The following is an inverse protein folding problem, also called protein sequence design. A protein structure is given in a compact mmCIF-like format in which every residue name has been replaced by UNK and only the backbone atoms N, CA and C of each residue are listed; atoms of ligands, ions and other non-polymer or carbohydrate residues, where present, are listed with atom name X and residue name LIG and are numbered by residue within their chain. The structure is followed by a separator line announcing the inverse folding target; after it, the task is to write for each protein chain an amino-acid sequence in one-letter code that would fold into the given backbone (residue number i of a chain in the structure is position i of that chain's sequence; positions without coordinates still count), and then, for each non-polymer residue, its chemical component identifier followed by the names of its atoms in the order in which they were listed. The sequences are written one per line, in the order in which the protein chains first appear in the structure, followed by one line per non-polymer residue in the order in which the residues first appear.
data_IF_757436089508
#
_entry.id   IF_757436089508
#
_cell.length_a   1.000
_cell.length_b   1.000
_cell.length_c   1.000
_cell.angle_alpha   90.00
_cell.angle_beta   90.00
_cell.angle_gamma   90.00
#
_symmetry.space_group_name_H-M   'P 1'
#
loop_
_entity.id
_entity.type
_entity.pdbx_description
1 polymer ?
#
# COMPACT_ATOMS: atom_id res chain seq x y z
N UNK A 1 -29.38 -17.66 -40.17
CA UNK A 1 -29.89 -17.22 -39.26
C UNK A 1 -28.77 -17.60 -37.75
N UNK A 2 -28.87 -18.61 -36.75
CA UNK A 2 -28.29 -19.05 -35.72
C UNK A 2 -26.75 -19.14 -35.61
N UNK A 3 -26.05 -19.56 -36.67
CA UNK A 3 -24.53 -19.40 -36.80
C UNK A 3 -24.20 -17.92 -37.11
N UNK A 4 -24.74 -16.90 -37.50
CA UNK A 4 -24.30 -15.78 -37.48
C UNK A 4 -24.10 -15.02 -36.07
N UNK A 5 -25.45 -15.41 -35.56
CA UNK A 5 -25.34 -14.52 -34.05
C UNK A 5 -24.40 -15.22 -33.40
N UNK A 6 -23.83 -16.66 -33.29
CA UNK A 6 -22.58 -16.90 -32.73
C UNK A 6 -21.18 -16.19 -33.28
N UNK A 7 -20.94 -16.23 -34.32
CA UNK A 7 -20.06 -15.62 -35.12
C UNK A 7 -20.04 -13.62 -34.80
N UNK A 8 -21.01 -13.34 -34.45
CA UNK A 8 -20.76 -12.00 -33.51
C UNK A 8 -20.48 -12.11 -32.12
N UNK A 9 -21.08 -13.08 -31.72
CA UNK A 9 -20.62 -13.13 -30.11
C UNK A 9 -19.54 -13.31 -30.20
N UNK A 10 -18.84 -14.10 -30.52
CA UNK A 10 -17.09 -14.48 -30.72
C UNK A 10 -16.71 -13.20 -31.02
N UNK A 11 -16.74 -12.52 -32.21
CA UNK A 11 -16.45 -11.00 -32.69
C UNK A 11 -16.59 -10.29 -31.22
N UNK A 12 -17.28 -10.03 -31.44
CA UNK A 12 -17.32 -8.78 -29.61
C UNK A 12 -16.90 -9.31 -28.61
N UNK A 13 -16.66 -10.64 -28.00
CA UNK A 13 -16.15 -11.09 -27.13
C UNK A 13 -14.18 -10.98 -27.14
N UNK A 14 -14.13 -11.20 -28.40
CA UNK A 14 -12.30 -10.76 -29.00
C UNK A 14 -12.07 -9.69 -29.09
N UNK A 15 -13.00 -8.91 -29.40
CA UNK A 15 -13.19 -7.36 -29.64
C UNK A 15 -12.38 -6.89 -28.33
N UNK A 16 -13.69 -6.87 -27.25
CA UNK A 16 -13.53 -6.50 -25.84
C UNK A 16 -12.35 -7.00 -25.35
N UNK A 17 -11.83 -8.46 -25.31
CA UNK A 17 -11.15 -8.47 -24.47
C UNK A 17 -9.74 -8.02 -25.07
N UNK A 18 -9.48 -7.47 -26.74
CA UNK A 18 -8.50 -7.05 -26.92
C UNK A 18 -8.07 -5.95 -26.79
N UNK A 19 -9.39 -4.73 -26.77
CA UNK A 19 -9.24 -3.72 -25.98
C UNK A 19 -8.98 -3.33 -24.94
N UNK A 20 -9.52 -4.17 -23.71
CA UNK A 20 -9.13 -4.52 -22.43
C UNK A 20 -7.67 -4.37 -21.80
N UNK A 21 -6.90 -5.74 -23.12
CA UNK A 21 -5.74 -5.90 -23.22
C UNK A 21 -4.67 -4.18 -23.24
N UNK A 22 -4.81 -4.22 -24.35
CA UNK A 22 -3.84 -2.60 -25.11
C UNK A 22 -4.56 -1.41 -24.34
N UNK A 23 -5.27 -1.40 -23.63
CA UNK A 23 -5.94 -0.26 -22.89
C UNK A 23 -5.00 -0.54 -21.44
N UNK A 24 -4.73 -1.51 -21.36
CA UNK A 24 -3.56 -1.70 -19.43
C UNK A 24 -2.45 -2.00 -19.73
N UNK A 25 -1.91 -2.10 -21.04
CA UNK A 25 -0.45 -2.16 -21.44
C UNK A 25 -0.10 -0.35 -22.01
N UNK A 26 -0.86 0.10 -22.41
CA UNK A 26 -0.79 1.89 -22.34
C UNK A 26 -0.65 2.79 -21.14
N UNK A 27 -1.25 1.60 -20.22
CA UNK A 27 -1.05 2.97 -18.57
C UNK A 27 0.18 2.19 -18.00
N UNK A 28 1.10 1.19 -18.34
CA UNK A 28 1.99 0.63 -17.28
C UNK A 28 3.25 1.24 -17.60
N UNK A 29 3.88 1.97 -18.92
CA UNK A 29 4.70 2.80 -19.11
C UNK A 29 4.90 3.97 -18.43
N UNK A 30 5.72 4.53 -17.50
CA UNK A 30 7.09 4.61 -17.90
C UNK A 30 8.53 3.97 -17.54
N UNK A 31 9.84 4.17 -17.88
CA UNK A 31 10.91 3.84 -16.74
C UNK A 31 11.15 2.47 -16.66
N UNK A 32 11.22 1.23 -17.86
CA UNK A 32 12.48 0.80 -17.80
C UNK A 32 13.62 1.34 -18.26
N UNK A 33 14.36 1.32 -17.66
CA UNK A 33 15.94 1.73 -18.59
C UNK A 33 16.87 0.76 -17.89
N UNK A 34 17.34 -0.13 -18.83
CA UNK A 34 18.18 -1.34 -18.28
C UNK A 34 19.60 -0.59 -17.99
N UNK A 35 20.15 0.00 -17.22
CA UNK A 35 21.45 0.29 -17.36
C UNK A 35 21.98 0.74 -15.96
N UNK A 36 21.92 0.55 -14.77
CA UNK A 36 22.56 0.64 -13.60
C UNK A 36 23.36 -0.80 -13.01
N UNK A 37 24.15 -1.38 -12.94
CA UNK A 37 24.77 -2.21 -12.33
C UNK A 37 24.76 -2.10 -10.48
N UNK A 38 24.69 -3.47 -10.17
CA UNK A 38 25.04 -3.71 -8.12
C UNK A 38 26.69 -2.79 -7.85
N UNK A 39 26.63 -1.36 -7.53
CA UNK A 39 27.89 -0.90 -6.30
C UNK A 39 26.79 -0.21 -5.32
N UNK A 40 27.03 -0.32 -4.50
CA UNK A 40 27.08 0.35 -2.95
C UNK A 40 27.57 -0.98 -1.41
N UNK A 41 28.03 -1.33 -1.65
CA UNK A 41 28.65 -2.21 -0.41
C UNK A 41 29.77 -1.20 -0.01
N UNK A 42 30.15 -0.93 1.92
CA UNK A 42 31.06 -0.13 1.96
C UNK A 42 30.75 1.67 2.06
N UNK A 43 30.56 1.89 3.01
CA UNK A 43 30.95 3.42 3.17
C UNK A 43 30.80 3.55 5.41
N UNK A 44 31.78 3.12 5.97
CA UNK A 44 32.00 3.63 6.89
C UNK A 44 31.53 4.36 8.02
N UNK A 45 32.07 3.42 9.47
CA UNK A 45 31.56 4.24 10.51
C UNK A 45 32.56 5.02 10.67
N UNK A 46 32.37 6.21 10.83
CA UNK A 46 32.93 7.44 12.09
C UNK A 46 33.06 7.78 13.36
N UNK A 47 33.83 6.55 13.75
CA UNK A 47 33.78 7.17 15.65
C UNK A 47 34.62 8.45 15.33
N UNK A 48 33.83 9.94 16.02
CA UNK A 48 35.16 10.91 15.84
C UNK A 48 34.97 11.22 17.11
N UNK A 49 36.42 10.84 18.04
CA UNK A 49 36.58 10.90 19.17
C UNK A 49 38.38 11.51 19.25
N UNK A 50 38.24 12.58 19.68
CA UNK A 50 39.57 13.42 19.88
C UNK A 50 39.38 15.04 19.98
N UNK A 51 38.74 15.94 20.88
CA UNK A 51 40.31 16.26 22.09
C UNK A 51 40.98 17.13 20.58
N UNK A 52 41.77 18.07 21.18
CA UNK A 52 41.49 18.97 23.13
C UNK A 52 42.39 20.11 23.00
N UNK A 53 42.05 20.78 24.11
CA UNK A 53 41.20 21.04 24.92
C UNK A 53 40.64 22.17 24.61
N UNK A 54 40.10 23.47 25.71
CA UNK A 54 41.25 24.42 26.55
C UNK A 54 41.18 25.72 26.85
N UNK A 55 40.55 25.23 28.46
CA UNK A 55 40.83 26.69 29.22
C UNK A 55 40.02 26.28 30.74
N UNK A 56 40.88 27.00 31.63
CA UNK A 56 40.20 26.36 33.04
C UNK A 56 39.10 27.69 33.61
N UNK A 57 38.67 26.98 34.95
CA UNK A 57 38.26 27.65 36.22
C UNK A 57 37.51 27.31 37.21
N UNK A 58 38.34 26.22 38.04
CA UNK A 58 38.08 26.37 39.30
C UNK A 58 36.80 26.39 39.47
N UNK A 59 36.61 24.94 40.81
CA UNK A 59 36.05 24.79 41.72
C UNK A 59 36.57 26.09 42.55
N UNK A 60 35.69 26.65 43.10
CA UNK A 60 35.84 27.35 44.85
C UNK A 60 34.63 27.66 45.88
N UNK A 61 35.27 27.07 46.80
CA UNK A 61 34.49 27.21 47.86
C UNK A 61 34.02 28.69 49.01
N UNK A 62 33.13 29.28 48.70
CA UNK A 62 32.71 30.68 50.01
C UNK A 62 32.65 30.08 51.59
N UNK A 63 33.23 30.63 52.03
CA UNK A 63 33.58 32.26 51.94
C UNK A 63 35.07 32.68 53.13
N UNK A 64 35.55 33.45 52.30
CA UNK A 64 36.32 34.26 53.85
C UNK A 64 36.44 35.77 53.64
N UNK A 65 36.69 36.46 54.70
CA UNK A 65 36.18 38.01 55.05
C UNK A 65 37.36 39.40 54.06
N UNK A 66 36.59 40.49 54.80
CA UNK A 66 37.49 41.55 54.80
C UNK A 66 38.02 42.43 54.34
N UNK A 67 37.57 43.72 53.43
CA UNK A 67 38.13 44.54 53.49
C UNK A 67 37.27 45.89 53.09
N UNK A 68 37.67 47.16 53.64
CA UNK A 68 37.02 48.14 53.59
C UNK A 68 36.89 49.00 51.88
N UNK A 69 35.29 49.98 51.62
CA UNK A 69 35.58 51.49 51.22
C UNK A 69 36.06 51.55 49.69
N UNK A 70 34.72 51.55 48.83
CA UNK A 70 34.81 52.67 48.17
C UNK A 70 32.93 52.93 47.73
N UNK A 71 32.89 54.40 47.34
CA UNK A 71 31.72 54.14 45.97
C UNK A 71 30.69 54.26 46.44
N UNK A 72 29.79 55.03 47.22
CA UNK A 72 28.27 54.61 46.80
C UNK A 72 27.87 55.26 45.78
N UNK A 73 27.46 54.42 45.07
CA UNK A 73 26.41 53.78 43.23
C UNK A 73 25.35 52.74 43.78
N UNK A 74 24.54 53.29 44.78
CA UNK A 74 23.15 52.18 44.58
C UNK A 74 22.29 52.90 43.20
N UNK A 75 22.69 52.11 42.35
CA UNK A 75 21.13 52.09 41.20
C UNK A 75 20.45 51.01 41.99
N UNK A 76 20.04 51.84 42.32
CA UNK A 76 18.11 51.04 42.41
C UNK A 76 17.78 50.65 41.43
N UNK A 77 18.61 49.28 41.73
CA UNK A 77 17.41 47.55 40.79
C UNK A 77 15.99 47.92 40.88
N UNK A 78 15.33 48.68 40.16
CA UNK A 78 14.04 48.44 40.23
C UNK A 78 13.48 47.17 40.45
N UNK A 79 13.22 46.51 41.87
CA UNK A 79 13.15 45.22 42.09
C UNK A 79 11.26 44.67 40.89
N UNK A 80 11.60 44.20 40.10
CA UNK A 80 10.10 43.88 39.46
C UNK A 80 9.00 43.72 40.26
N UNK A 81 8.04 44.74 39.88
CA UNK A 81 6.83 44.56 40.89
C UNK A 81 6.20 43.19 40.79
N UNK A 82 6.22 42.25 42.17
CA UNK A 82 5.51 41.48 42.11
C UNK A 82 4.36 40.82 41.70
N UNK A 83 3.89 42.39 41.50
CA UNK A 83 2.46 41.70 40.46
C UNK A 83 2.56 41.77 39.22
N UNK A 84 3.55 42.60 38.57
CA UNK A 84 3.69 42.55 36.90
C UNK A 84 4.05 40.93 36.77
N UNK A 85 5.18 40.59 37.36
CA UNK A 85 6.07 39.39 37.29
C UNK A 85 4.81 37.97 37.48
N UNK A 86 3.45 38.24 38.10
CA UNK A 86 2.68 37.40 38.10
C UNK A 86 1.68 37.00 36.34
N UNK A 87 1.43 38.52 36.22
CA UNK A 87 0.48 38.59 34.98
C UNK A 87 1.50 37.88 33.78
N UNK A 88 2.55 38.17 33.73
CA UNK A 88 3.47 37.91 32.79
C UNK A 88 3.60 36.86 32.76
N UNK A 89 3.50 35.72 33.86
CA UNK A 89 3.89 34.42 33.52
C UNK A 89 2.13 33.98 33.32
N UNK A 90 1.31 34.55 33.76
CA UNK A 90 -0.31 33.94 33.50
C UNK A 90 -0.22 33.93 31.95
N UNK A 91 -0.19 35.10 31.30
CA UNK A 91 -0.02 35.40 30.15
C UNK A 91 1.08 34.29 29.01
N UNK A 92 2.36 33.62 29.61
CA UNK A 92 2.82 32.82 29.50
C UNK A 92 2.56 31.61 29.13
N UNK A 93 1.70 30.79 30.26
CA UNK A 93 0.93 29.87 30.69
C UNK A 93 -0.35 29.94 29.78
N UNK A 94 -1.18 30.89 29.63
CA UNK A 94 -2.32 31.18 28.77
C UNK A 94 -1.48 30.78 27.20
N UNK A 95 -0.35 31.88 26.56
CA UNK A 95 0.37 31.25 25.16
C UNK A 95 0.49 29.77 25.04
N UNK A 96 0.93 29.26 26.71
CA UNK A 96 1.35 27.62 26.28
C UNK A 96 0.25 26.60 26.09
N UNK A 97 -0.80 27.07 26.85
CA UNK A 97 -2.05 26.61 26.93
C UNK A 97 -2.98 26.30 25.53
N UNK A 98 -2.74 27.86 24.56
CA UNK A 98 -3.67 27.91 23.52
C UNK A 98 -2.41 27.16 22.14
N UNK A 99 -0.73 27.52 22.28
CA UNK A 99 -0.16 26.55 21.67
C UNK A 99 -0.66 25.15 21.68
N UNK A 100 -0.44 24.42 22.97
CA UNK A 100 -0.65 23.32 23.26
C UNK A 100 -2.31 22.59 22.82
N UNK A 101 -3.03 23.34 22.61
CA UNK A 101 -4.55 23.57 22.46
C UNK A 101 -3.99 23.40 20.65
N UNK A 102 -3.32 24.05 19.94
CA UNK A 102 -3.58 24.04 18.70
C UNK A 102 -2.91 23.04 17.76
N UNK A 103 -1.83 22.30 18.71
CA UNK A 103 -1.42 21.10 18.57
C UNK A 103 -1.98 19.78 18.32
N UNK A 104 -3.04 19.90 19.58
CA UNK A 104 -3.48 18.90 19.62
C UNK A 104 -5.37 18.71 18.54
N UNK A 105 -5.20 19.98 17.92
CA UNK A 105 -6.54 20.07 17.01
C UNK A 105 -5.78 19.68 15.89
N UNK A 106 -4.45 20.28 15.89
CA UNK A 106 -3.45 19.97 14.44
C UNK A 106 -3.41 18.27 14.31
N UNK A 107 -2.68 17.78 15.50
CA UNK A 107 -2.86 16.40 15.46
C UNK A 107 -3.90 15.57 15.64
N UNK A 108 -5.07 15.95 16.01
CA UNK A 108 -6.84 15.60 15.72
C UNK A 108 -6.94 15.54 14.13
N UNK A 109 -6.58 16.82 13.22
CA UNK A 109 -6.34 16.59 11.90
C UNK A 109 -5.95 15.58 11.28
N UNK A 110 -4.48 15.44 11.43
CA UNK A 110 -3.57 14.85 10.82
C UNK A 110 -3.75 12.80 10.99
N UNK A 111 -4.92 12.92 12.39
CA UNK A 111 -5.51 11.58 12.50
C UNK A 111 -6.32 11.26 11.63
N UNK A 112 -7.34 12.30 11.68
CA UNK A 112 -8.61 12.10 10.93
C UNK A 112 -7.68 12.11 9.26
N UNK A 113 -7.35 12.84 8.68
CA UNK A 113 -6.98 12.57 7.95
C UNK A 113 -6.03 11.25 6.92
N UNK A 114 -5.22 10.84 7.75
CA UNK A 114 -4.26 9.42 8.34
C UNK A 114 -5.87 8.57 7.98
N UNK A 115 -7.10 8.64 8.36
CA UNK A 115 -7.98 7.26 8.59
C UNK A 115 -8.86 7.41 7.41
N UNK A 116 -9.07 8.92 6.84
CA UNK A 116 -9.73 8.50 5.92
C UNK A 116 -8.88 8.46 4.46
N UNK A 117 -7.67 8.51 4.94
CA UNK A 117 -6.50 7.83 3.55
C UNK A 117 -6.18 6.08 3.93
N UNK A 118 -6.41 5.83 5.29
CA UNK A 118 -6.32 4.36 5.54
C UNK A 118 -8.23 3.84 4.69
N UNK A 119 -8.84 4.68 4.91
CA UNK A 119 -10.36 3.66 4.77
C UNK A 119 -10.97 3.74 3.24
N UNK A 120 -10.01 4.55 2.69
CA UNK A 120 -10.12 5.14 1.32
C UNK A 120 -9.13 3.71 0.58
N UNK A 121 -7.97 3.29 0.75
CA UNK A 121 -7.38 2.48 0.50
C UNK A 121 -7.71 1.11 1.06
N UNK A 122 -8.11 0.68 2.03
CA UNK A 122 -8.85 -0.68 2.45
C UNK A 122 -10.00 -0.72 1.48
N UNK A 123 -11.01 0.31 1.17
CA UNK A 123 -12.27 0.25 0.15
C UNK A 123 -11.58 -0.31 -1.10
N UNK A 124 -10.28 -0.02 -1.47
CA UNK A 124 -10.05 -0.31 -3.29
C UNK A 124 -9.72 -1.29 -3.00
N UNK A 125 -9.22 -1.92 -1.83
CA UNK A 125 -8.87 -3.37 -1.57
C UNK A 125 -9.65 -4.43 -1.92
N UNK A 126 -10.80 -3.78 -0.84
CA UNK A 126 -12.13 -4.92 -0.58
C UNK A 126 -12.74 -4.85 -2.47
N UNK A 127 -12.76 -3.57 -2.85
CA UNK A 127 -13.54 -3.27 -4.62
C UNK A 127 -12.61 -4.47 -5.47
N UNK A 128 -11.46 -4.42 -5.17
CA UNK A 128 -10.34 -5.14 -6.02
C UNK A 128 -10.78 -6.74 -5.97
N UNK A 129 -10.66 -6.93 -4.32
CA UNK A 129 -10.91 -8.36 -4.05
C UNK A 129 -12.52 -8.94 -4.67
N UNK A 130 -13.57 -8.10 -4.73
CA UNK A 130 -14.60 -8.40 -4.91
C UNK A 130 -14.69 -8.26 -6.60
N UNK A 131 -14.07 -7.52 -7.27
CA UNK A 131 -14.20 -7.78 -8.94
C UNK A 131 -13.70 -9.35 -8.82
N UNK A 132 -12.43 -9.37 -8.56
CA UNK A 132 -11.26 -10.98 -9.02
C UNK A 132 -12.37 -11.53 -8.86
N UNK A 133 -13.17 -11.85 -7.30
CA UNK A 133 -13.90 -12.90 -7.10
C UNK A 133 -15.22 -13.31 -8.10
N UNK A 134 -15.73 -12.05 -8.87
CA UNK A 134 -16.34 -12.25 -9.76
C UNK A 134 -16.09 -12.54 -11.29
N UNK A 135 -14.81 -12.59 -11.34
CA UNK A 135 -13.85 -13.14 -12.39
C UNK A 135 -13.64 -14.48 -12.26
N UNK A 136 -13.20 -15.10 -11.13
CA UNK A 136 -13.25 -16.16 -10.76
C UNK A 136 -14.77 -17.23 -10.78
N UNK A 137 -15.38 -16.90 -10.07
CA UNK A 137 -17.06 -17.26 -10.20
C UNK A 137 -17.42 -17.57 -11.73
N UNK A 138 -17.23 -16.54 -12.72
CA UNK A 138 -17.20 -16.58 -13.92
C UNK A 138 -16.56 -17.75 -14.97
N UNK A 139 -15.03 -17.78 -14.20
CA UNK A 139 -13.92 -18.81 -15.06
C UNK A 139 -14.49 -19.81 -14.78
N UNK A 140 -15.04 -20.38 -13.03
CA UNK A 140 -15.86 -21.79 -12.84
C UNK A 140 -16.89 -22.04 -13.19
N UNK A 141 -17.77 -20.99 -13.52
CA UNK A 141 -18.99 -20.95 -14.34
C UNK A 141 -18.52 -21.77 -15.71
N UNK A 142 -17.31 -21.39 -16.40
CA UNK A 142 -17.22 -21.96 -17.64
C UNK A 142 -16.38 -23.04 -17.67
N UNK A 143 -15.71 -23.46 -16.79
CA UNK A 143 -15.17 -25.03 -16.36
C UNK A 143 -16.22 -25.60 -16.07
N UNK A 144 -17.19 -25.64 -15.78
CA UNK A 144 -18.53 -26.29 -15.01
C UNK A 144 -19.35 -26.53 -16.27
N UNK A 145 -19.41 -25.60 -17.17
CA UNK A 145 -19.70 -25.70 -18.63
C UNK A 145 -19.27 -26.85 -19.71
N UNK A 146 -17.97 -26.36 -19.62
CA UNK A 146 -16.94 -27.28 -20.52
C UNK A 146 -17.06 -28.89 -19.97
N UNK A 147 -16.96 -28.81 -18.81
CA UNK A 147 -17.03 -30.58 -18.71
C UNK A 147 -18.55 -31.11 -18.46
N UNK A 148 -19.84 -30.37 -18.52
CA UNK A 148 -20.56 -31.27 -18.67
C UNK A 148 -20.85 -31.30 -19.93
N UNK A 149 -20.83 -30.41 -21.32
CA UNK A 149 -20.69 -30.59 -22.62
C UNK A 149 -19.36 -31.73 -23.29
N UNK A 150 -18.39 -32.01 -22.48
CA UNK A 150 -17.45 -33.17 -22.61
C UNK A 150 -18.25 -34.23 -22.16
N UNK A 151 -18.85 -34.34 -21.10
CA UNK A 151 -19.78 -35.54 -20.60
C UNK A 151 -20.67 -36.07 -21.77
N UNK A 152 -21.87 -34.88 -22.06
CA UNK A 152 -22.52 -35.38 -23.41
C UNK A 152 -22.40 -35.45 -24.47
N UNK A 153 -21.12 -35.30 -24.58
CA UNK A 153 -20.47 -35.21 -26.57
C UNK A 153 -19.72 -36.74 -25.63
N UNK A 154 -19.36 -37.22 -25.02
CA UNK A 154 -18.81 -38.98 -24.71
C UNK A 154 -20.02 -39.66 -24.65
N UNK A 155 -21.05 -39.21 -24.16
CA UNK A 155 -22.27 -40.19 -24.02
C UNK A 155 -23.01 -40.33 -25.21
N UNK A 156 -22.62 -39.10 -26.04
CA UNK A 156 -23.33 -39.37 -28.18
C UNK A 156 -22.43 -39.98 -28.76
N UNK A 157 -21.25 -39.98 -28.43
CA UNK A 157 -20.42 -41.14 -29.09
C UNK A 157 -20.44 -42.51 -28.48
N UNK A 158 -21.06 -43.38 -27.32
CA UNK A 158 -21.00 -44.26 -27.02
C UNK A 158 -22.80 -44.75 -27.25
N UNK A 159 -23.39 -43.48 -27.44
CA UNK A 159 -24.61 -44.03 -28.39
C UNK A 159 -24.98 -44.35 -29.96
N UNK A 160 -23.73 -43.32 -30.59
CA UNK A 160 -23.38 -43.40 -32.02
C UNK A 160 -22.33 -44.81 -32.43
N UNK A 161 -23.22 -46.54 -32.46
CA UNK A 161 -22.54 -47.41 -33.08
C UNK A 161 -22.18 -47.42 -34.25
N UNK A 162 -22.31 -46.39 -34.68
CA UNK A 162 -21.13 -46.00 -36.18
C UNK A 162 -21.24 -44.31 -36.24
N UNK A 163 -20.18 -43.84 -36.60
CA UNK A 163 -20.26 -42.05 -36.83
C UNK A 163 -19.02 -41.48 -36.82
N UNK A 164 -18.56 -41.88 -35.74
CA UNK A 164 -17.18 -41.11 -35.66
C UNK A 164 -15.29 -42.07 -35.61
N UNK A 165 -14.69 -41.92 -36.28
CA UNK A 165 -12.94 -42.67 -36.22
C UNK A 165 -13.14 -42.25 -34.74
N UNK A 166 -12.08 -43.49 -33.65
CA UNK A 166 -11.63 -42.67 -32.40
C UNK A 166 -10.30 -41.77 -32.52
N UNK A 167 -9.85 -41.78 -33.96
CA UNK A 167 -8.59 -40.89 -33.55
C UNK A 167 -9.26 -39.60 -34.02
N UNK A 168 -10.35 -38.67 -34.00
CA UNK A 168 -11.04 -37.71 -34.01
C UNK A 168 -11.42 -37.86 -32.66
N UNK A 169 -12.21 -38.74 -32.17
CA UNK A 169 -12.67 -38.18 -31.08
C UNK A 169 -11.65 -38.65 -29.80
N UNK A 170 -10.64 -38.32 -29.67
CA UNK A 170 -9.11 -38.63 -29.29
C UNK A 170 -8.61 -36.87 -29.49
N UNK A 171 -8.59 -36.91 -30.88
CA UNK A 171 -8.48 -34.99 -30.98
C UNK A 171 -9.27 -34.07 -29.99
N UNK A 172 -10.73 -34.77 -30.12
CA UNK A 172 -11.59 -33.76 -29.66
C UNK A 172 -11.72 -33.82 -27.87
N UNK A 173 -11.43 -35.04 -27.72
CA UNK A 173 -11.20 -34.73 -25.95
C UNK A 173 -9.67 -34.35 -25.37
N UNK A 174 -8.88 -34.19 -26.27
CA UNK A 174 -7.54 -33.69 -26.02
C UNK A 174 -7.57 -32.52 -25.87
N UNK A 175 -8.14 -31.59 -27.18
CA UNK A 175 -8.62 -30.60 -27.14
C UNK A 175 -9.53 -30.05 -25.97
N UNK A 176 -10.43 -30.85 -25.52
CA UNK A 176 -11.32 -30.34 -24.70
C UNK A 176 -11.08 -30.44 -23.28
N UNK A 177 -9.86 -31.62 -22.94
CA UNK A 177 -8.99 -31.32 -21.74
C UNK A 177 -7.72 -29.82 -21.71
N UNK A 178 -7.28 -29.77 -22.79
CA UNK A 178 -6.38 -28.38 -22.91
C UNK A 178 -7.24 -27.37 -22.41
N UNK A 179 -8.51 -26.94 -23.32
CA UNK A 179 -9.01 -25.70 -22.59
C UNK A 179 -9.70 -25.66 -21.89
N UNK A 180 -10.08 -26.45 -20.95
CA UNK A 180 -10.60 -27.11 -19.26
C UNK A 180 -8.78 -27.06 -18.65
N UNK A 181 -7.91 -27.64 -19.13
CA UNK A 181 -6.82 -26.91 -18.37
C UNK A 181 -6.64 -25.56 -18.32
N UNK A 182 -6.36 -24.79 -19.11
CA UNK A 182 -6.72 -23.15 -19.45
C UNK A 182 -7.54 -22.67 -18.79
N UNK A 183 -8.86 -23.28 -18.39
CA UNK A 183 -9.93 -22.06 -17.78
C UNK A 183 -9.30 -22.97 -16.35
N UNK A 184 -8.97 -23.81 -15.83
CA UNK A 184 -8.52 -24.19 -14.51
C UNK A 184 -6.93 -23.22 -14.39
N UNK A 185 -5.95 -23.03 -14.74
CA UNK A 185 -5.02 -22.01 -14.80
C UNK A 185 -5.16 -20.75 -14.33
N UNK A 186 -6.36 -20.04 -15.61
CA UNK A 186 -6.31 -18.70 -14.94
C UNK A 186 -7.63 -18.82 -13.86
N UNK A 187 -8.08 -19.76 -13.63
CA UNK A 187 -9.15 -19.50 -11.67
C UNK A 187 -8.12 -19.70 -10.79
N UNK A 188 -7.07 -20.64 -10.57
CA UNK A 188 -6.34 -20.49 -10.04
C UNK A 188 -5.12 -18.84 -9.70
N UNK A 189 -5.09 -18.70 -11.42
CA UNK A 189 -4.07 -17.07 -10.85
C UNK A 189 -5.11 -16.27 -10.48
N UNK A 190 -6.21 -16.12 -10.56
CA UNK A 190 -7.09 -15.23 -10.57
C UNK A 190 -7.06 -15.41 -8.64
N UNK A 191 -7.20 -16.71 -8.00
CA UNK A 191 -7.21 -16.98 -6.71
C UNK A 191 -5.85 -16.55 -6.13
N UNK A 192 -4.88 -16.87 -6.45
CA UNK A 192 -3.23 -16.41 -6.21
C UNK A 192 -3.31 -14.89 -6.02
N UNK A 193 -4.39 -13.77 -6.98
CA UNK A 193 -3.94 -12.71 -7.18
C UNK A 193 -5.53 -12.32 -5.81
N UNK A 194 -6.54 -13.14 -5.72
CA UNK A 194 -7.19 -12.52 -4.56
C UNK A 194 -6.20 -12.77 -3.29
N UNK A 195 -5.78 -13.66 -3.31
CA UNK A 195 -4.55 -14.28 -1.91
C UNK A 195 -3.63 -12.81 -1.57
N UNK A 196 -2.89 -12.30 -2.68
CA UNK A 196 -2.00 -11.50 -2.48
C UNK A 196 -3.41 -10.36 -1.68
N UNK A 197 -4.04 -9.77 -2.85
CA UNK A 197 -4.52 -8.70 -2.09
C UNK A 197 -5.75 -8.90 -1.01
N UNK A 198 -5.97 -10.03 -0.39
CA UNK A 198 -6.42 -10.00 0.61
C UNK A 198 -5.18 -9.90 1.69
N UNK A 199 -3.90 -10.35 1.49
CA UNK A 199 -2.64 -9.64 2.37
C UNK A 199 -2.56 -8.40 2.28
N UNK A 200 -2.60 -7.76 1.30
CA UNK A 200 -2.67 -6.17 1.51
C UNK A 200 -3.56 -5.67 1.86
N UNK A 201 -4.47 -6.50 2.25
CA UNK A 201 -5.95 -5.83 3.10
C UNK A 201 -5.41 -5.90 4.80
N UNK A 202 -4.96 -7.72 4.86
CA UNK A 202 -4.43 -7.55 6.65
C UNK A 202 -3.19 -6.57 6.87
N UNK A 203 -2.29 -6.53 5.81
CA UNK A 203 -1.05 -6.06 6.31
C UNK A 203 -1.16 -4.32 6.76
N UNK A 204 -2.26 -4.23 6.10
CA UNK A 204 -2.96 -2.39 6.07
C UNK A 204 -3.18 -1.89 7.79
N UNK A 205 -1.93 -1.13 8.31
CA UNK A 205 -1.82 -0.56 9.87
C UNK A 205 -2.99 0.30 9.70
N UNK A 206 -3.67 0.30 10.91
CA UNK A 206 -4.24 1.40 11.30
C UNK A 206 -3.40 2.86 11.54
N UNK A 207 -3.59 3.90 11.43
CA UNK A 207 -3.25 5.09 12.21
C UNK A 207 -3.90 5.38 13.65
#
# INVERSE_FOLDING_TARGET
MKFVYFLLIVALGAAGYFSYKDGYLASIHPLLDPSTHLANQDRDESSNDGKADESPQTTDKTPSESAKETGNQSVAEAKPDPAKLREERLEAERKKKEEAQRLKEEAAAERAAATEVYNAKRKVLEDEIAELGTQYDAIQAKVRQGERNMYEQEKAWRGQRIGTPETEKNKLRDASRQYLGQLNASAEDLRQQMLVKRKELSDLKRP
#
